data_IF_244838779039
#
_entry.id   IF_244838779039
#
_cell.length_a   1.000
_cell.length_b   1.000
_cell.length_c   1.000
_cell.angle_alpha   90.00
_cell.angle_beta   90.00
_cell.angle_gamma   90.00
#
_symmetry.space_group_name_H-M   'P 1'
#
loop_
_entity.id
_entity.type
_entity.pdbx_description
1 polymer ?
#
# COMPACT_ATOMS: atom_id res chain seq x y z
N UNK A 1 -45.31 52.45 -25.00
CA UNK A 1 -44.03 51.80 -24.09
C UNK A 1 -44.59 49.87 -24.12
N UNK A 2 -45.19 49.60 -24.25
CA UNK A 2 -45.73 48.30 -24.21
C UNK A 2 -44.87 47.15 -25.89
N UNK A 3 -44.96 48.06 -26.97
CA UNK A 3 -44.45 47.55 -27.94
C UNK A 3 -42.79 47.74 -28.00
N UNK A 4 -42.33 48.38 -27.45
CA UNK A 4 -40.68 48.68 -27.14
C UNK A 4 -40.13 47.11 -26.16
N UNK A 5 -41.05 46.66 -25.14
CA UNK A 5 -41.03 45.57 -24.18
C UNK A 5 -40.83 44.23 -25.25
N UNK A 6 -42.02 44.19 -25.59
CA UNK A 6 -41.75 43.02 -26.81
C UNK A 6 -40.85 42.96 -27.79
N UNK A 7 -40.05 43.68 -28.00
CA UNK A 7 -39.21 44.05 -29.34
C UNK A 7 -38.42 43.27 -28.57
N UNK A 8 -37.55 44.45 -27.44
CA UNK A 8 -36.70 43.80 -26.21
C UNK A 8 -36.46 42.39 -26.04
N UNK A 9 -37.28 41.82 -25.30
CA UNK A 9 -37.86 40.55 -24.85
C UNK A 9 -37.85 39.98 -26.60
N UNK A 10 -38.28 39.97 -27.72
CA UNK A 10 -37.66 38.95 -28.67
C UNK A 10 -35.88 39.10 -29.18
N UNK A 11 -35.47 40.00 -29.09
CA UNK A 11 -34.09 40.36 -29.51
C UNK A 11 -33.37 39.31 -28.18
N UNK A 12 -33.84 39.63 -26.95
CA UNK A 12 -33.49 38.59 -25.46
C UNK A 12 -33.29 36.94 -26.11
N UNK A 13 -34.35 36.84 -26.99
CA UNK A 13 -34.74 35.13 -26.66
C UNK A 13 -34.06 34.70 -28.26
N UNK A 14 -34.05 35.59 -29.32
CA UNK A 14 -33.03 35.38 -30.10
C UNK A 14 -31.16 35.35 -29.64
N UNK A 15 -30.57 35.83 -28.78
CA UNK A 15 -29.23 36.06 -28.34
C UNK A 15 -29.26 34.52 -27.30
N UNK A 16 -30.78 33.99 -26.91
CA UNK A 16 -30.18 33.00 -26.02
C UNK A 16 -30.46 31.31 -26.81
N UNK A 17 -30.91 31.59 -28.11
CA UNK A 17 -30.92 30.38 -29.05
C UNK A 17 -28.98 30.41 -29.59
N UNK A 18 -28.55 31.13 -29.84
CA UNK A 18 -27.02 31.02 -30.28
C UNK A 18 -26.20 30.69 -29.57
N UNK A 19 -26.33 30.46 -28.50
CA UNK A 19 -25.26 29.81 -27.46
C UNK A 19 -24.77 27.97 -27.06
N UNK A 20 -25.55 27.36 -28.46
CA UNK A 20 -24.82 25.78 -28.63
C UNK A 20 -24.11 25.97 -29.40
N UNK A 21 -23.76 26.89 -30.40
CA UNK A 21 -22.70 26.14 -31.70
C UNK A 21 -21.24 26.26 -31.12
N UNK A 22 -20.76 26.52 -30.18
CA UNK A 22 -19.17 26.58 -29.94
C UNK A 22 -18.57 25.36 -29.08
N UNK A 23 -19.23 23.93 -28.55
CA UNK A 23 -18.67 23.02 -28.16
C UNK A 23 -17.87 22.26 -28.90
N UNK A 24 -16.08 22.25 -28.36
CA UNK A 24 -15.83 21.45 -29.16
C UNK A 24 -16.08 20.25 -29.41
N UNK A 25 -16.67 19.76 -30.84
CA UNK A 25 -16.54 18.29 -31.06
C UNK A 25 -15.39 17.71 -30.55
N UNK A 26 -15.38 16.70 -30.12
CA UNK A 26 -14.67 15.52 -29.66
C UNK A 26 -14.05 15.11 -31.05
N UNK A 27 -12.71 15.30 -31.59
CA UNK A 27 -12.35 14.59 -32.82
C UNK A 27 -12.45 13.36 -33.02
N UNK A 28 -13.27 12.93 -34.10
CA UNK A 28 -13.89 11.58 -34.25
C UNK A 28 -12.65 10.62 -34.45
N UNK A 29 -11.60 11.08 -35.01
CA UNK A 29 -10.48 10.34 -35.16
C UNK A 29 -9.39 10.31 -33.84
N UNK A 30 -9.79 11.20 -32.74
CA UNK A 30 -9.18 10.49 -31.67
C UNK A 30 -9.62 9.82 -30.88
N UNK A 31 -11.52 10.14 -30.82
CA UNK A 31 -12.66 9.21 -30.20
C UNK A 31 -12.95 8.98 -31.05
N UNK A 32 -13.16 7.66 -31.67
CA UNK A 32 -13.82 7.16 -32.40
C UNK A 32 -15.55 6.61 -31.99
N UNK A 33 -16.52 7.36 -32.69
CA UNK A 33 -18.39 6.99 -32.04
C UNK A 33 -18.11 5.74 -31.44
N UNK A 34 -17.80 4.71 -32.42
CA UNK A 34 -18.03 2.71 -32.20
C UNK A 34 -16.82 2.60 -30.77
N UNK A 35 -17.89 2.07 -29.74
CA UNK A 35 -17.22 1.44 -29.26
C UNK A 35 -16.00 0.23 -28.94
N UNK A 36 -16.36 -0.27 -30.08
CA UNK A 36 -15.08 -1.43 -30.64
C UNK A 36 -14.73 -1.07 -30.92
N UNK A 37 -14.21 0.22 -32.33
CA UNK A 37 -13.10 0.45 -32.31
C UNK A 37 -12.00 1.55 -31.44
N UNK A 38 -12.72 2.27 -30.39
CA UNK A 38 -12.12 2.58 -29.21
C UNK A 38 -11.42 1.53 -28.42
N UNK A 39 -11.45 0.71 -28.02
CA UNK A 39 -11.26 -0.76 -27.68
C UNK A 39 -10.17 -1.11 -28.63
N UNK A 40 -10.59 -1.53 -29.38
CA UNK A 40 -9.40 -1.67 -30.51
C UNK A 40 -8.08 -1.08 -30.67
N UNK A 41 -8.35 0.52 -30.83
CA UNK A 41 -7.10 1.54 -30.03
C UNK A 41 -6.40 1.50 -29.27
N UNK A 42 -6.91 1.47 -28.22
CA UNK A 42 -6.64 1.47 -26.48
C UNK A 42 -6.18 0.17 -26.67
N UNK A 43 -6.19 -0.84 -26.91
CA UNK A 43 -5.67 -2.24 -26.99
C UNK A 43 -3.96 -2.35 -28.04
N UNK A 44 -4.41 -1.13 -29.19
CA UNK A 44 -2.98 -0.92 -30.12
C UNK A 44 -1.79 -0.31 -29.31
N UNK A 45 -2.62 0.88 -28.73
CA UNK A 45 -1.31 1.71 -27.93
C UNK A 45 -1.03 1.87 -26.66
N UNK A 46 -1.79 0.29 -26.39
CA UNK A 46 -1.20 -0.43 -25.04
C UNK A 46 -1.84 0.42 -23.30
N UNK A 47 -3.22 1.14 -24.29
CA UNK A 47 -3.96 1.84 -23.09
C UNK A 47 -5.23 0.99 -22.58
N UNK A 48 -4.96 0.05 -22.28
CA UNK A 48 -5.92 -1.09 -22.18
C UNK A 48 -6.23 -0.59 -20.60
N UNK A 49 -7.83 -1.43 -20.39
CA UNK A 49 -7.83 -0.88 -19.24
C UNK A 49 -7.38 -0.96 -17.57
N UNK A 50 -6.92 -0.56 -17.61
CA UNK A 50 -6.00 -0.42 -16.21
C UNK A 50 -7.21 -0.25 -14.85
N UNK A 51 -7.33 -1.55 -14.20
CA UNK A 51 -8.29 -0.95 -12.66
C UNK A 51 -7.74 -0.15 -11.84
N UNK A 52 -6.56 0.02 -12.30
CA UNK A 52 -5.73 0.93 -10.64
C UNK A 52 -5.78 2.61 -11.38
N UNK A 53 -6.45 2.94 -12.30
CA UNK A 53 -6.50 4.95 -12.50
C UNK A 53 -8.18 4.96 -12.43
N UNK A 54 -9.01 4.32 -12.56
CA UNK A 54 -10.20 4.12 -11.93
C UNK A 54 -10.95 4.13 -10.18
N UNK A 55 -10.31 3.44 -9.69
CA UNK A 55 -10.20 3.00 -8.71
C UNK A 55 -9.71 3.85 -7.66
N UNK A 56 -10.15 4.72 -7.28
CA UNK A 56 -9.23 6.26 -6.83
C UNK A 56 -8.14 5.30 -5.57
N UNK A 57 -7.34 6.20 -5.88
CA UNK A 57 -5.61 5.67 -5.07
C UNK A 57 -5.56 5.57 -4.21
N UNK A 58 -6.77 4.41 -3.16
CA UNK A 58 -6.17 3.55 -2.02
C UNK A 58 -6.23 1.91 -2.53
N UNK A 59 -4.73 1.96 -3.36
CA UNK A 59 -4.54 0.85 -3.60
C UNK A 59 -4.60 0.38 -2.07
N UNK A 60 -5.22 -0.84 -1.81
CA UNK A 60 -5.00 -1.69 -1.53
C UNK A 60 -4.26 -3.28 -1.46
N UNK A 61 -3.22 -2.60 -2.55
CA UNK A 61 -1.78 -3.44 -2.64
C UNK A 61 -0.92 -2.74 -1.51
N UNK A 62 -1.03 -4.12 -0.33
CA UNK A 62 -0.03 -4.06 0.85
C UNK A 62 1.43 -3.99 0.13
N UNK A 63 1.80 -3.03 -0.45
CA UNK A 63 3.17 -2.63 -0.88
C UNK A 63 3.94 -2.78 0.70
N UNK A 64 3.75 -4.63 0.88
CA UNK A 64 4.53 -4.65 2.24
C UNK A 64 5.55 -5.04 2.14
N UNK A 65 6.78 -5.00 0.84
CA UNK A 65 8.06 -6.03 1.27
C UNK A 65 8.87 -4.58 0.60
N UNK A 66 8.62 -3.63 -0.14
CA UNK A 66 9.61 -2.50 -0.37
C UNK A 66 9.35 -0.96 0.56
N UNK A 67 8.30 -1.07 0.99
CA UNK A 67 8.15 0.36 1.45
C UNK A 67 7.25 0.68 2.76
N UNK A 68 6.80 -0.54 3.38
CA UNK A 68 6.32 -0.90 4.80
C UNK A 68 7.81 -1.03 5.90
N UNK A 69 7.65 -0.25 6.56
CA UNK A 69 8.39 0.04 7.24
C UNK A 69 8.77 -1.07 8.93
N UNK A 70 7.12 -1.64 8.87
CA UNK A 70 7.12 -2.76 9.95
C UNK A 70 7.65 -4.01 9.29
N UNK A 71 7.50 -4.36 8.16
CA UNK A 71 7.54 -5.71 7.27
C UNK A 71 9.42 -5.49 7.47
N UNK A 72 10.14 -4.85 6.72
CA UNK A 72 11.60 -4.38 6.82
C UNK A 72 12.22 -4.68 8.09
N UNK A 73 11.45 -4.06 9.02
CA UNK A 73 11.96 -4.26 10.39
C UNK A 73 12.10 -5.18 11.27
N UNK A 74 10.88 -6.18 10.90
CA UNK A 74 10.75 -7.35 11.53
C UNK A 74 11.91 -8.38 10.39
N UNK A 75 11.83 -8.02 9.25
CA UNK A 75 13.30 -9.26 8.96
C UNK A 75 14.12 -9.22 8.94
N UNK A 76 14.33 -7.63 9.65
CA UNK A 76 15.99 -7.50 10.13
C UNK A 76 16.31 -7.57 11.36
N UNK A 77 15.19 -8.05 11.91
CA UNK A 77 15.06 -8.33 13.79
C UNK A 77 15.11 -9.79 14.18
N UNK A 78 15.01 -10.32 12.86
CA UNK A 78 15.23 -11.94 12.62
C UNK A 78 15.83 -12.76 11.92
N UNK A 79 16.57 -11.86 11.33
CA UNK A 79 17.67 -12.19 10.28
C UNK A 79 18.62 -13.05 10.76
N UNK A 80 18.87 -13.55 11.54
CA UNK A 80 19.98 -14.35 12.28
C UNK A 80 18.95 -15.83 12.14
N UNK A 81 17.47 -15.85 11.78
CA UNK A 81 16.52 -17.23 11.86
C UNK A 81 16.58 -17.82 10.34
N UNK A 82 16.26 -18.77 10.16
CA UNK A 82 15.85 -19.09 8.59
C UNK A 82 14.27 -19.03 8.73
N UNK A 83 13.88 -18.60 7.97
CA UNK A 83 12.56 -18.42 7.48
C UNK A 83 11.94 -19.60 6.88
N UNK A 84 10.95 -20.31 7.20
CA UNK A 84 9.72 -21.27 6.92
C UNK A 84 8.56 -20.77 5.99
N UNK A 85 8.32 -19.81 6.40
CA UNK A 85 7.30 -19.17 5.43
C UNK A 85 7.50 -17.62 5.43
N UNK A 86 7.10 -16.84 4.11
CA UNK A 86 7.03 -15.62 3.99
C UNK A 86 6.11 -15.71 3.18
N UNK A 87 4.69 -15.18 3.74
CA UNK A 87 3.29 -14.74 2.62
C UNK A 87 3.33 -13.00 2.95
N UNK A 88 3.30 -12.72 1.86
CA UNK A 88 4.10 -10.93 2.13
C UNK A 88 2.00 -10.56 1.57
N UNK A 89 1.45 -10.99 0.78
CA UNK A 89 -0.32 -10.42 0.53
C UNK A 89 -0.55 -11.04 1.93
N UNK A 90 -0.65 -11.62 2.66
CA UNK A 90 -1.33 -12.18 3.89
C UNK A 90 -1.35 -11.53 5.58
N UNK A 91 0.05 -10.62 5.02
CA UNK A 91 1.11 -10.06 5.85
C UNK A 91 1.21 -10.74 6.97
N UNK A 92 2.59 -11.63 6.23
CA UNK A 92 2.81 -13.45 7.76
C UNK A 92 4.04 -13.17 7.73
N UNK A 93 5.05 -13.46 8.84
CA UNK A 93 6.30 -14.13 8.37
C UNK A 93 6.60 -15.07 9.68
N UNK A 94 6.60 -16.72 9.18
CA UNK A 94 6.78 -17.34 10.21
C UNK A 94 8.75 -18.15 9.93
N UNK A 95 8.89 -18.01 10.83
CA UNK A 95 10.73 -18.72 11.08
C UNK A 95 10.75 -20.36 11.17
N UNK A 96 11.81 -20.79 10.58
CA UNK A 96 11.92 -22.29 11.01
C UNK A 96 12.61 -22.72 12.47
N UNK A 97 12.60 -23.68 13.22
CA UNK A 97 12.72 -23.92 14.51
C UNK A 97 14.40 -23.17 14.46
N UNK A 98 14.82 -22.72 15.39
CA UNK A 98 16.30 -22.69 15.88
C UNK A 98 16.48 -22.70 17.21
N UNK A 99 17.86 -23.16 17.26
CA UNK A 99 18.44 -23.42 18.54
C UNK A 99 19.82 -22.84 18.70
N UNK A 100 20.05 -22.23 20.28
CA UNK A 100 21.57 -22.12 20.06
C UNK A 100 22.81 -22.88 20.47
N UNK A 101 23.64 -22.61 19.32
CA UNK A 101 24.62 -23.54 19.55
C UNK A 101 24.80 -24.38 20.73
N UNK A 102 24.93 -23.15 21.89
CA UNK A 102 24.78 -24.21 23.75
C UNK A 102 23.96 -24.40 24.04
N UNK A 103 22.50 -24.82 23.28
CA UNK A 103 21.50 -25.45 23.77
C UNK A 103 20.79 -25.73 22.59
N UNK A 104 21.09 -27.19 22.21
CA UNK A 104 20.51 -27.93 21.53
C UNK A 104 18.91 -28.98 21.65
N UNK A 105 18.74 -28.63 22.92
CA UNK A 105 17.63 -29.56 23.56
C UNK A 105 16.35 -28.21 23.59
N UNK A 106 16.42 -27.08 23.59
CA UNK A 106 15.83 -25.92 23.10
C UNK A 106 15.87 -25.22 21.51
N UNK A 107 14.76 -24.74 21.19
CA UNK A 107 14.43 -24.43 19.71
C UNK A 107 13.52 -23.84 19.61
N UNK A 108 13.30 -22.35 19.35
CA UNK A 108 12.26 -21.25 19.06
C UNK A 108 11.84 -21.19 17.46
N UNK A 109 10.71 -21.23 17.52
CA UNK A 109 9.79 -20.68 16.21
C UNK A 109 9.15 -19.05 16.69
N UNK A 110 9.16 -18.45 15.94
CA UNK A 110 8.74 -17.07 15.71
C UNK A 110 7.25 -16.72 14.49
N UNK A 111 6.57 -16.37 14.69
CA UNK A 111 5.68 -16.34 13.74
C UNK A 111 4.97 -14.69 14.17
N UNK A 112 4.96 -13.64 13.04
CA UNK A 112 4.41 -12.63 13.14
C UNK A 112 3.53 -12.11 12.31
N UNK A 113 2.24 -11.93 12.64
CA UNK A 113 1.56 -11.47 11.55
C UNK A 113 1.47 -9.71 12.03
N UNK A 114 1.40 -9.16 10.57
CA UNK A 114 0.52 -7.65 10.84
C UNK A 114 -0.99 -7.74 10.60
N UNK A 115 -1.31 -6.93 11.11
CA UNK A 115 -3.00 -6.19 11.31
C UNK A 115 -2.98 -5.19 10.91
N UNK A 116 -1.95 -3.73 10.80
CA UNK A 116 -1.99 -2.90 9.78
C UNK A 116 -0.77 -2.36 9.41
N UNK A 117 -0.47 -1.26 8.54
CA UNK A 117 0.59 -0.60 8.39
C UNK A 117 1.49 0.36 9.08
N UNK A 118 0.30 0.85 10.43
CA UNK A 118 0.51 2.04 10.98
C UNK A 118 1.80 1.24 12.17
N UNK A 119 2.68 2.27 12.22
CA UNK A 119 3.89 1.77 13.08
C UNK A 119 3.17 1.87 14.65
N UNK A 120 2.58 1.06 15.18
CA UNK A 120 1.84 1.31 16.84
C UNK A 120 2.04 -0.18 17.51
N UNK A 121 1.41 -0.30 18.65
CA UNK A 121 2.16 -1.33 19.25
C UNK A 121 1.07 -3.05 19.12
N UNK A 122 -0.21 -2.55 18.29
CA UNK A 122 -1.11 -3.09 18.39
C UNK A 122 -1.12 -3.71 16.31
N UNK A 123 -0.32 -3.15 15.84
CA UNK A 123 0.21 -3.55 14.44
C UNK A 123 0.83 -4.55 14.23
N UNK A 124 1.20 -5.43 15.39
CA UNK A 124 1.69 -6.58 15.22
C UNK A 124 1.16 -7.81 16.32
N UNK A 125 0.68 -8.86 15.92
CA UNK A 125 0.87 -10.26 16.00
C UNK A 125 2.01 -11.03 16.64
N UNK A 126 2.29 -10.73 17.52
CA UNK A 126 3.75 -11.95 17.70
C UNK A 126 3.25 -13.21 18.40
N UNK A 127 3.76 -14.35 17.59
CA UNK A 127 3.72 -15.83 18.20
C UNK A 127 5.16 -16.17 18.63
N UNK A 128 5.49 -16.67 19.91
CA UNK A 128 6.79 -17.35 20.07
C UNK A 128 6.12 -18.99 20.48
N UNK A 129 6.98 -20.03 19.68
CA UNK A 129 6.81 -21.00 19.95
C UNK A 129 8.60 -21.76 20.59
N UNK A 130 8.32 -22.16 21.91
CA UNK A 130 9.18 -22.77 22.40
C UNK A 130 9.30 -24.57 22.72
N UNK A 131 9.82 -24.94 21.93
CA UNK A 131 9.75 -26.52 21.48
C UNK A 131 10.96 -26.98 22.61
N UNK A 132 11.11 -27.91 23.43
CA UNK A 132 12.20 -28.20 24.60
C UNK A 132 11.87 -29.97 24.58
N UNK A 133 13.00 -30.64 23.69
CA UNK A 133 13.24 -32.09 24.18
C UNK A 133 13.98 -32.73 25.01
N UNK A 134 13.28 -33.93 25.38
CA UNK A 134 14.58 -34.58 26.34
C UNK A 134 15.14 -35.25 26.02
N UNK A 135 15.83 -36.10 26.86
CA UNK A 135 17.19 -37.28 26.21
C UNK A 135 16.54 -38.26 25.65
N UNK A 136 15.45 -38.82 25.58
CA UNK A 136 14.45 -39.38 24.58
C UNK A 136 13.89 -39.17 23.32
N UNK A 137 14.43 -37.81 23.32
CA UNK A 137 12.97 -37.32 21.78
C UNK A 137 11.81 -36.61 22.17
N UNK A 138 11.92 -36.59 23.44
CA UNK A 138 10.11 -36.33 23.50
C UNK A 138 10.07 -34.75 23.54
N UNK A 139 9.60 -34.39 22.50
CA UNK A 139 9.42 -32.80 22.45
C UNK A 139 7.81 -32.35 23.16
N UNK A 140 8.13 -31.31 23.65
CA UNK A 140 7.25 -30.11 24.34
C UNK A 140 6.91 -28.91 23.66
N UNK A 141 5.83 -28.51 22.95
CA UNK A 141 5.70 -27.10 22.68
C UNK A 141 5.07 -26.52 23.86
N UNK A 142 5.51 -25.01 24.05
CA UNK A 142 4.91 -24.12 24.90
C UNK A 142 4.95 -22.80 23.94
N UNK A 143 4.07 -21.79 24.05
CA UNK A 143 3.73 -20.75 23.35
C UNK A 143 3.95 -19.71 24.86
N UNK A 144 4.23 -19.61 26.06
CA UNK A 144 3.99 -18.31 26.99
C UNK A 144 5.72 -17.54 27.44
N UNK A 145 5.88 -17.21 25.92
CA UNK A 145 6.87 -16.69 26.38
C UNK A 145 6.83 -14.73 26.35
N UNK A 146 5.65 -14.46 27.11
CA UNK A 146 5.53 -13.12 27.32
C UNK A 146 6.63 -12.25 26.96
N UNK A 147 7.92 -12.16 27.56
CA UNK A 147 8.88 -11.45 27.66
C UNK A 147 9.51 -11.10 26.75
N UNK A 148 9.90 -12.20 26.22
CA UNK A 148 10.47 -12.30 24.47
C UNK A 148 9.15 -11.87 23.23
N UNK A 149 8.07 -11.79 23.32
CA UNK A 149 7.34 -11.54 22.65
C UNK A 149 7.68 -9.98 22.51
N UNK A 150 7.33 -9.07 24.36
CA UNK A 150 7.56 -7.82 24.44
C UNK A 150 8.72 -7.11 24.16
N UNK A 151 10.02 -7.80 23.80
CA UNK A 151 10.98 -7.04 23.57
C UNK A 151 11.30 -7.14 22.11
N UNK A 152 10.83 -8.43 21.45
CA UNK A 152 10.62 -8.22 19.85
C UNK A 152 9.73 -7.05 19.36
N UNK A 153 8.63 -6.98 19.79
CA UNK A 153 7.88 -5.92 19.28
C UNK A 153 8.42 -4.49 19.61
N UNK A 154 9.02 -4.18 20.94
CA UNK A 154 9.55 -2.82 20.85
C UNK A 154 10.60 -3.00 20.28
N UNK A 155 11.24 -3.94 19.88
CA UNK A 155 12.78 -3.92 18.35
C UNK A 155 12.05 -3.76 17.41
N UNK A 156 11.36 -4.00 17.12
CA UNK A 156 10.77 -4.26 15.48
C UNK A 156 10.50 -2.73 15.22
N UNK A 157 9.21 -1.75 16.75
CA UNK A 157 8.74 -0.58 16.22
C UNK A 157 9.60 0.34 16.17
N UNK A 158 10.87 0.34 17.39
CA UNK A 158 12.04 1.11 17.47
C UNK A 158 12.58 1.07 16.20
N UNK A 159 12.96 0.56 14.90
CA UNK A 159 13.69 0.17 13.90
C UNK A 159 12.54 0.76 12.90
N UNK A 160 11.41 0.15 12.71
CA UNK A 160 10.52 0.54 12.16
C UNK A 160 10.23 2.01 12.05
N UNK A 161 10.39 2.81 13.08
CA UNK A 161 10.37 4.35 13.63
C UNK A 161 11.62 5.12 12.90
N UNK A 162 12.86 4.58 13.05
CA UNK A 162 13.82 5.17 12.10
C UNK A 162 13.92 4.96 10.93
N UNK A 163 13.58 3.75 10.00
CA UNK A 163 13.27 3.76 8.95
C UNK A 163 12.25 4.88 8.18
N UNK A 164 10.80 4.96 8.85
CA UNK A 164 10.17 5.81 8.28
C UNK A 164 10.83 6.81 8.67
N UNK A 165 11.28 7.82 9.38
CA UNK A 165 12.22 8.99 9.65
C UNK A 165 13.37 9.26 7.95
N UNK A 166 14.00 8.01 8.08
CA UNK A 166 14.81 7.75 6.79
C UNK A 166 14.45 8.07 5.32
N UNK A 167 13.31 7.82 5.88
CA UNK A 167 11.90 7.63 3.98
C UNK A 167 11.49 9.33 3.90
N UNK A 168 11.16 9.92 4.69
CA UNK A 168 10.46 10.95 5.34
C UNK A 168 11.59 11.83 4.67
N UNK A 169 13.08 11.75 5.52
CA UNK A 169 14.01 12.33 5.27
C UNK A 169 14.21 12.36 3.40
N UNK A 170 13.95 11.82 3.13
CA UNK A 170 14.27 10.96 1.47
C UNK A 170 13.66 11.95 0.73
N UNK A 171 12.16 11.89 1.21
CA UNK A 171 11.06 11.67 0.47
C UNK A 171 11.30 13.66 0.54
N UNK A 172 11.17 14.63 1.39
CA UNK A 172 11.68 15.77 1.56
C UNK A 172 12.58 16.59 0.44
N UNK A 173 13.71 15.73 0.46
CA UNK A 173 15.20 15.78 -0.47
C UNK A 173 14.75 16.05 -1.56
N UNK A 174 13.80 14.94 -2.43
CA UNK A 174 12.95 14.75 -3.40
C UNK A 174 12.39 16.01 -3.57
N UNK A 175 11.44 16.54 -2.74
CA UNK A 175 10.09 17.34 -2.79
C UNK A 175 11.56 19.09 -3.17
N UNK A 176 12.52 19.08 -2.70
CA UNK A 176 13.11 20.20 -2.68
C UNK A 176 14.22 20.24 -4.18
N UNK A 177 14.44 19.07 -4.69
CA UNK A 177 14.82 19.05 -5.93
C UNK A 177 14.24 18.71 -7.15
N UNK A 178 12.04 18.58 -6.57
CA UNK A 178 11.54 18.89 -8.15
C UNK A 178 10.18 19.41 -7.55
N UNK A 179 10.24 20.56 -7.32
CA UNK A 179 8.82 20.48 -6.44
C UNK A 179 7.31 20.05 -7.11
N UNK A 180 7.24 19.84 -8.51
CA UNK A 180 6.44 19.67 -9.51
C UNK A 180 6.26 17.94 -9.21
N UNK A 181 6.77 17.72 -8.76
CA UNK A 181 6.51 15.86 -9.16
C UNK A 181 5.68 15.37 -8.06
N UNK A 182 5.02 16.46 -6.82
CA UNK A 182 4.12 15.78 -5.87
C UNK A 182 3.29 16.83 -5.42
N UNK A 183 2.43 17.57 -6.43
CA UNK A 183 1.26 17.67 -6.65
C UNK A 183 0.25 16.68 -6.96
N UNK A 184 0.26 16.01 -6.32
CA UNK A 184 -1.10 14.73 -6.18
C UNK A 184 -1.95 15.00 -5.01
N UNK A 185 -2.96 15.11 -5.73
CA UNK A 185 -3.91 16.13 -4.57
C UNK A 185 -4.32 14.41 -4.14
N UNK A 186 -4.34 13.96 -2.81
CA UNK A 186 -4.89 13.35 -2.00
C UNK A 186 -3.87 12.32 -0.69
N UNK A 187 -3.15 13.09 -0.68
CA UNK A 187 -1.85 13.22 1.23
C UNK A 187 -2.75 14.14 1.57
N UNK A 188 -4.02 14.16 2.25
CA UNK A 188 -4.62 14.87 3.54
C UNK A 188 -5.74 13.56 4.15
#
# INVERSE_FOLDING_TARGET
>A
MRKNYIITLLILFIFSLNSCANLPGGDAKENPPDPRQRVKKNLEEGKGFRLSNKIGKKSTTYDFATSNELWRASLDTIDFMPLSSVNYSGGMIITDWYSSKNNTDESIKISIRFLTNEIRSDALDIKVFNKKCDEQNRCFISNNETKLISELKKKILKKAAIYNTMKEEKLEKQRKKNPYVLSIPGDR
#
